data_IF_635076417978
#
_entry.id   IF_635076417978
#
_cell.length_a   1.000
_cell.length_b   1.000
_cell.length_c   1.000
_cell.angle_alpha   90.00
_cell.angle_beta   90.00
_cell.angle_gamma   90.00
#
_symmetry.space_group_name_H-M   'P 1'
#
loop_
_entity.id
_entity.type
_entity.pdbx_description
1 polymer ?
#
# COMPACT_ATOMS: atom_id res chain seq x y z
N UNK A 1 -11.60 5.38 -16.50
CA UNK A 1 -11.76 5.71 -15.65
C UNK A 1 -12.62 4.71 -14.64
N UNK A 2 -11.21 4.45 -13.28
CA UNK A 2 -11.46 3.29 -12.52
C UNK A 2 -11.52 4.30 -11.43
N UNK A 3 -12.49 4.25 -10.79
CA UNK A 3 -12.74 4.89 -9.32
C UNK A 3 -11.97 4.07 -8.56
N UNK A 4 -11.09 4.80 -7.89
CA UNK A 4 -10.06 4.08 -7.03
C UNK A 4 -11.11 4.22 -5.86
N UNK A 5 -11.99 3.41 -5.60
CA UNK A 5 -12.67 3.03 -4.41
C UNK A 5 -11.52 2.59 -3.04
N UNK A 6 -11.59 3.90 -2.21
CA UNK A 6 -10.98 3.91 -1.21
C UNK A 6 -10.98 2.92 -0.43
N UNK A 7 -9.85 1.61 -0.27
CA UNK A 7 -9.63 0.59 0.39
C UNK A 7 -9.72 0.88 1.83
N UNK A 8 -10.06 1.86 2.35
CA UNK A 8 -9.40 2.25 3.73
C UNK A 8 -10.93 2.76 4.33
N UNK A 9 -11.83 2.05 5.62
CA UNK A 9 -12.66 2.34 6.16
C UNK A 9 -11.97 3.14 7.18
N UNK A 10 -12.40 4.09 7.27
CA UNK A 10 -12.25 4.76 9.36
C UNK A 10 -13.63 4.36 10.04
N UNK A 11 -13.60 3.20 11.10
CA UNK A 11 -14.15 3.43 12.28
C UNK A 11 -14.10 4.06 13.66
N UNK A 12 -15.25 4.44 13.37
CA UNK A 12 -15.28 5.56 15.04
C UNK A 12 -16.10 4.73 15.95
N UNK A 13 -15.47 4.08 17.21
CA UNK A 13 -16.45 3.15 18.36
C UNK A 13 -16.48 4.55 19.34
N UNK A 14 -17.63 4.94 19.66
CA UNK A 14 -17.77 5.98 20.53
C UNK A 14 -19.04 6.20 21.24
N UNK A 15 -18.87 4.85 22.30
CA UNK A 15 -20.18 4.66 23.11
C UNK A 15 -20.44 5.71 24.10
N UNK A 16 -19.97 6.64 24.16
CA UNK A 16 -19.92 8.24 25.03
C UNK A 16 -20.60 8.91 24.37
N UNK A 17 -20.82 9.16 22.66
CA UNK A 17 -20.72 10.21 22.02
C UNK A 17 -19.96 11.12 22.21
N UNK A 18 -18.71 11.29 22.46
CA UNK A 18 -17.67 12.11 22.83
C UNK A 18 -17.53 12.66 21.73
N UNK A 19 -17.23 11.82 20.14
CA UNK A 19 -16.62 12.30 18.98
C UNK A 19 -17.73 12.88 18.07
N UNK A 20 -19.38 13.42 18.68
CA UNK A 20 -20.29 13.69 17.61
C UNK A 20 -19.67 15.18 17.41
N UNK A 21 -18.94 15.96 17.94
CA UNK A 21 -18.78 17.40 17.56
C UNK A 21 -17.38 16.96 16.21
N UNK A 22 -17.16 16.40 16.18
CA UNK A 22 -16.01 15.78 15.11
C UNK A 22 -16.36 15.09 13.84
N UNK A 23 -17.41 14.54 14.04
CA UNK A 23 -17.73 13.73 13.27
C UNK A 23 -17.89 14.83 11.28
N UNK A 24 -18.54 16.08 11.09
CA UNK A 24 -17.77 16.55 10.27
C UNK A 24 -16.52 16.62 9.50
N UNK A 25 -15.68 16.73 10.50
CA UNK A 25 -14.43 17.14 10.48
C UNK A 25 -14.01 15.67 9.65
N UNK A 26 -14.00 14.37 10.29
CA UNK A 26 -13.49 12.71 10.32
C UNK A 26 -14.55 12.77 8.66
N UNK A 27 -15.63 13.34 8.34
CA UNK A 27 -15.92 13.04 6.84
C UNK A 27 -15.50 13.50 6.02
N UNK A 28 -14.66 14.69 6.19
CA UNK A 28 -14.16 15.47 5.17
C UNK A 28 -12.58 14.79 5.12
N UNK A 29 -12.40 13.70 5.77
CA UNK A 29 -11.07 13.21 6.06
C UNK A 29 -11.49 11.74 4.82
N UNK A 30 -12.30 10.97 4.88
CA UNK A 30 -12.21 9.86 4.47
C UNK A 30 -14.15 9.90 3.58
N UNK A 31 -14.57 9.69 2.93
CA UNK A 31 -15.78 9.62 2.63
C UNK A 31 -16.55 8.46 3.23
N UNK A 32 -15.65 7.14 3.47
CA UNK A 32 -15.99 5.92 4.18
C UNK A 32 -16.22 5.81 5.80
N UNK A 33 -16.62 6.92 6.43
CA UNK A 33 -16.25 7.08 7.60
C UNK A 33 -17.60 6.40 8.62
N UNK A 34 -17.69 5.22 9.49
CA UNK A 34 -18.64 4.85 9.98
C UNK A 34 -18.24 4.68 11.46
N UNK A 35 -19.65 5.67 12.18
CA UNK A 35 -19.15 5.52 13.57
C UNK A 35 -20.68 4.58 14.47
N UNK A 36 -20.03 4.17 15.01
CA UNK A 36 -20.94 2.74 16.10
C UNK A 36 -20.56 2.95 18.01
N UNK A 37 -21.74 3.09 18.22
CA UNK A 37 -22.24 3.21 19.28
C UNK A 37 -22.21 2.00 20.70
N UNK A 38 -22.23 1.55 20.13
CA UNK A 38 -22.50 -0.45 20.55
C UNK A 38 -21.32 -1.45 19.86
N UNK A 39 -20.38 -1.80 21.32
CA UNK A 39 -19.58 -3.12 20.55
C UNK A 39 -20.04 -3.96 19.85
N UNK A 40 -21.09 -4.47 19.69
CA UNK A 40 -21.60 -5.77 18.97
C UNK A 40 -22.09 -5.26 17.81
N UNK A 41 -22.54 -4.52 17.43
CA UNK A 41 -22.47 -3.50 16.09
C UNK A 41 -21.73 -3.27 15.52
N UNK A 42 -20.53 -2.80 16.08
CA UNK A 42 -19.01 -2.26 15.52
C UNK A 42 -18.39 -4.14 15.43
N UNK A 43 -18.37 -4.85 16.01
CA UNK A 43 -17.67 -6.11 15.98
C UNK A 43 -18.57 -6.89 14.73
N UNK A 44 -19.57 -7.07 14.62
CA UNK A 44 -19.60 -7.42 13.38
C UNK A 44 -19.83 -7.43 12.10
N UNK A 45 -20.19 -5.44 12.35
CA UNK A 45 -19.37 -5.03 10.97
C UNK A 45 -18.23 -5.05 10.52
N UNK A 46 -16.96 -5.02 11.71
CA UNK A 46 -15.38 -5.16 11.06
C UNK A 46 -15.77 -6.50 10.75
N UNK A 47 -15.97 -7.71 11.05
CA UNK A 47 -16.44 -9.26 10.88
C UNK A 47 -17.16 -9.54 9.75
N UNK A 48 -18.11 -8.56 8.94
CA UNK A 48 -19.10 -8.32 7.71
C UNK A 48 -17.57 -7.98 6.36
N UNK A 49 -16.63 -7.19 6.82
CA UNK A 49 -15.61 -6.72 6.00
C UNK A 49 -14.27 -7.37 5.62
N UNK A 50 -14.13 -8.53 4.64
CA UNK A 50 -12.87 -9.08 4.91
C UNK A 50 -11.70 -8.58 3.97
N UNK A 51 -12.20 -7.71 3.11
CA UNK A 51 -11.62 -7.42 2.11
C UNK A 51 -10.73 -5.78 2.26
N UNK A 52 -11.44 -4.89 3.22
CA UNK A 52 -11.02 -3.99 3.64
C UNK A 52 -10.24 -3.41 4.54
N UNK A 53 -9.12 -2.37 4.74
CA UNK A 53 -8.44 -2.04 5.78
C UNK A 53 -8.96 -0.68 6.71
N UNK A 54 -9.01 -1.20 7.61
CA UNK A 54 -9.86 -0.65 8.89
C UNK A 54 -8.80 0.05 10.16
N UNK A 55 -9.14 1.34 9.61
CA UNK A 55 -8.88 2.35 10.77
C UNK A 55 -9.54 2.99 11.71
N UNK A 56 -9.26 2.09 13.15
CA UNK A 56 -10.03 2.35 14.33
C UNK A 56 -9.57 3.52 15.57
N UNK A 57 -10.39 4.68 15.76
CA UNK A 57 -11.17 5.55 16.27
C UNK A 57 -11.90 5.12 17.28
N UNK A 58 -11.29 4.75 18.63
CA UNK A 58 -11.45 4.23 20.25
C UNK A 58 -10.93 5.41 21.10
N UNK A 59 -11.70 5.06 22.33
CA UNK A 59 -11.29 5.41 23.99
C UNK A 59 -10.43 4.70 24.48
N UNK A 60 -9.38 4.94 24.54
CA UNK A 60 -8.56 3.76 25.06
C UNK A 60 -8.93 2.55 25.97
N UNK A 61 -9.97 2.89 27.08
CA UNK A 61 -10.78 1.67 28.05
C UNK A 61 -11.42 0.78 26.96
N UNK A 62 -10.91 0.75 25.43
CA UNK A 62 -12.18 0.27 24.67
C UNK A 62 -11.47 -0.41 23.88
N UNK A 63 -10.08 -0.59 23.76
CA UNK A 63 -9.42 -1.11 23.08
C UNK A 63 -9.58 -2.66 22.63
N UNK A 64 -9.57 -3.34 24.17
CA UNK A 64 -9.08 -4.92 24.20
C UNK A 64 -10.03 -6.11 23.20
N UNK A 65 -11.29 -5.34 22.59
CA UNK A 65 -12.32 -6.18 22.17
C UNK A 65 -11.46 -6.42 20.34
N UNK A 66 -10.75 -5.20 19.97
CA UNK A 66 -10.56 -4.93 18.79
C UNK A 66 -9.18 -5.87 17.96
N UNK A 67 -7.98 -6.00 19.13
CA UNK A 67 -6.98 -6.33 19.08
C UNK A 67 -6.67 -7.83 18.36
N UNK A 68 -7.63 -8.56 18.19
CA UNK A 68 -7.79 -9.58 17.10
C UNK A 68 -7.95 -9.61 15.80
N UNK A 69 -8.87 -8.67 15.54
CA UNK A 69 -9.05 -8.56 13.73
C UNK A 69 -7.89 -7.54 13.35
N UNK A 70 -7.32 -8.87 12.56
CA UNK A 70 -6.30 -8.81 11.67
C UNK A 70 -6.40 -7.28 10.25
N UNK A 71 -8.01 -6.86 10.20
CA UNK A 71 -8.65 -5.82 9.24
C UNK A 71 -8.35 -5.12 9.97
N UNK A 72 -8.28 -4.48 10.48
CA UNK A 72 -7.49 -3.36 11.78
C UNK A 72 -6.33 -3.34 11.90
N UNK A 73 -5.67 -2.30 11.26
CA UNK A 73 -4.54 -1.99 10.94
C UNK A 73 -3.62 -0.64 11.83
N UNK A 74 -4.64 0.09 12.21
CA UNK A 74 -4.33 1.12 13.19
C UNK A 74 -5.38 1.36 13.80
N UNK A 75 -5.03 1.60 15.23
CA UNK A 75 -5.64 2.31 16.28
C UNK A 75 -5.06 3.61 16.62
N UNK A 76 -6.23 4.04 16.87
CA UNK A 76 -5.93 5.89 17.50
C UNK A 76 -6.77 5.92 18.36
N UNK A 77 -6.10 6.25 19.35
CA UNK A 77 -6.72 6.32 20.89
C UNK A 77 -6.65 7.88 20.84
N UNK A 78 -8.12 8.41 21.27
CA UNK A 78 -8.01 9.27 21.61
C UNK A 78 -9.45 9.92 23.25
N UNK A 79 -8.50 10.77 23.73
CA UNK A 79 -9.05 11.49 24.86
C UNK A 79 -8.79 12.50 25.45
N UNK A 80 -9.87 13.41 25.28
CA UNK A 80 -9.86 14.36 25.99
C UNK A 80 -9.53 15.15 27.62
N UNK A 81 -9.38 13.89 28.31
CA UNK A 81 -9.80 14.38 29.69
C UNK A 81 -8.09 14.24 30.02
N UNK A 82 -7.34 13.77 29.22
CA UNK A 82 -5.83 14.02 29.62
C UNK A 82 -5.22 12.67 30.95
N UNK A 83 -6.24 12.13 31.34
CA UNK A 83 -6.35 11.03 32.52
C UNK A 83 -5.64 9.90 32.39
N UNK A 84 -5.39 8.87 30.93
CA UNK A 84 -4.75 8.22 30.96
C UNK A 84 -3.01 8.13 30.63
N UNK A 85 -2.50 8.02 32.08
CA UNK A 85 -1.44 8.19 32.73
C UNK A 85 -1.09 6.05 33.03
N UNK A 86 -2.70 5.68 32.59
CA UNK A 86 -2.26 4.40 33.03
C UNK A 86 -2.04 3.71 31.86
N UNK A 87 -0.54 3.20 32.17
CA UNK A 87 0.06 1.96 31.27
C UNK A 87 -1.14 0.83 30.16
N UNK A 88 -1.21 1.55 29.40
CA UNK A 88 -1.13 0.90 28.40
C UNK A 88 0.19 0.19 27.68
N UNK A 89 0.57 -1.30 28.51
CA UNK A 89 1.56 -1.61 27.86
C UNK A 89 1.72 -1.52 26.16
N UNK A 90 2.59 -0.89 25.75
CA UNK A 90 2.61 -1.19 24.21
C UNK A 90 3.19 -1.77 23.46
N UNK A 91 2.65 -3.59 24.01
CA UNK A 91 3.03 -4.77 23.17
C UNK A 91 1.91 -4.82 22.34
N UNK A 92 0.89 -4.35 21.85
CA UNK A 92 0.10 -4.32 20.76
C UNK A 92 0.43 -3.41 19.63
N UNK A 93 1.32 -3.49 18.79
CA UNK A 93 1.75 -3.44 17.24
C UNK A 93 0.75 -2.93 16.41
N UNK A 94 -0.67 -2.27 17.52
CA UNK A 94 -1.29 -1.57 15.81
C UNK A 94 -1.80 -0.23 16.65
N UNK A 95 -1.41 0.17 17.84
CA UNK A 95 -1.31 1.36 18.10
C UNK A 95 -0.94 2.01 17.39
N UNK A 96 -1.14 3.33 17.17
CA UNK A 96 -0.73 4.53 16.66
C UNK A 96 0.10 5.35 17.35
N UNK A 97 -1.12 5.60 18.33
CA UNK A 97 -0.99 6.58 19.10
C UNK A 97 -2.19 6.88 20.05
N UNK A 98 -2.10 7.63 21.27
CA UNK A 98 -3.05 8.54 22.31
C UNK A 98 -2.66 10.04 21.61
N UNK A 99 -3.98 10.41 21.51
CA UNK A 99 -4.53 11.93 20.78
C UNK A 99 -5.29 12.56 21.78
N UNK A 100 -4.66 13.97 22.45
CA UNK A 100 -5.90 14.93 23.19
C UNK A 100 -6.24 16.02 22.60
N UNK A 101 -5.67 15.98 20.96
CA UNK A 101 -5.83 17.28 20.06
C UNK A 101 -6.18 16.54 19.20
N UNK A 102 -7.38 17.04 18.85
CA UNK A 102 -8.30 16.43 17.32
C UNK A 102 -7.94 16.86 16.43
N UNK A 103 -7.16 18.31 15.80
CA UNK A 103 -6.52 18.47 14.95
C UNK A 103 -5.35 17.32 14.68
N UNK A 104 -4.44 16.94 15.84
CA UNK A 104 -2.94 16.52 15.51
C UNK A 104 -3.73 15.30 14.91
N UNK A 105 -4.79 14.48 16.09
CA UNK A 105 -5.37 13.16 15.71
C UNK A 105 -5.85 12.89 13.76
N UNK A 106 -6.31 14.14 13.12
CA UNK A 106 -6.56 14.06 11.55
C UNK A 106 -5.81 14.45 11.35
N UNK A 107 -4.68 15.22 11.65
CA UNK A 107 -3.19 15.35 10.42
C UNK A 107 -2.66 14.21 10.50
N UNK A 108 -2.65 13.10 11.50
CA UNK A 108 -2.01 11.74 11.36
C UNK A 108 -2.65 11.18 10.65
N UNK A 109 -4.00 10.62 11.24
CA UNK A 109 -5.00 9.63 10.29
C UNK A 109 -4.87 10.20 8.78
N UNK A 110 -4.20 11.17 8.47
CA UNK A 110 -4.25 11.53 7.10
C UNK A 110 -2.57 10.96 6.25
N UNK A 111 -1.79 11.47 7.19
CA UNK A 111 -0.35 10.78 6.92
C UNK A 111 -0.41 9.21 7.00
N UNK A 112 -1.09 8.51 7.98
CA UNK A 112 -1.25 7.44 7.45
C UNK A 112 -1.72 6.66 6.40
N UNK A 113 -2.98 7.63 6.07
CA UNK A 113 -4.09 6.85 4.56
C UNK A 113 -2.74 7.80 3.36
N UNK A 114 -2.17 8.82 3.57
CA UNK A 114 -1.70 8.92 2.99
C UNK A 114 -0.07 8.47 2.47
N UNK A 115 0.12 7.61 3.81
CA UNK A 115 1.33 6.63 3.68
C UNK A 115 0.56 5.07 3.26
N UNK A 116 -0.59 4.97 3.34
CA UNK A 116 -0.96 3.46 2.41
C UNK A 116 -1.08 4.10 1.19
N UNK A 117 -2.08 5.21 1.41
CA UNK A 117 -2.16 5.21 -0.35
C UNK A 117 -0.36 5.26 -1.14
N UNK A 118 0.29 5.68 -1.02
CA UNK A 118 1.92 5.83 -1.47
C UNK A 118 2.76 5.02 -1.84
N UNK A 119 2.30 3.58 -0.80
CA UNK A 119 2.48 2.72 -0.41
C UNK A 119 1.70 1.80 -1.62
N UNK A 120 0.37 1.88 -1.38
CA UNK A 120 -0.49 1.54 -2.81
C UNK A 120 0.06 1.50 -4.12
N UNK A 121 0.17 3.08 -4.36
CA UNK A 121 0.83 3.35 -5.31
C UNK A 121 2.62 2.97 -5.72
N UNK A 122 2.84 2.75 -5.15
CA UNK A 122 4.27 1.79 -5.26
C UNK A 122 4.06 0.96 -5.26
N UNK A 123 3.37 0.01 -5.07
CA UNK A 123 2.73 -1.31 -4.76
C UNK A 123 1.72 -1.74 -6.00
N UNK A 124 1.14 -0.86 -6.91
CA UNK A 124 0.39 -0.88 -8.17
C UNK A 124 1.03 -1.89 -9.18
N UNK A 125 2.49 -1.93 -9.45
CA UNK A 125 3.49 -2.67 -9.58
C UNK A 125 3.24 -4.04 -9.36
N UNK A 126 2.57 -4.43 -8.14
CA UNK A 126 3.19 -6.15 -7.67
C UNK A 126 1.52 -6.22 -6.70
N UNK A 127 1.07 -7.67 -7.15
CA UNK A 127 -0.21 -8.31 -7.15
C UNK A 127 -0.04 -8.11 -5.44
N UNK A 128 -1.41 -7.79 -4.96
CA UNK A 128 -1.76 -7.84 -3.32
C UNK A 128 -2.14 -9.07 -2.80
N UNK A 129 -2.22 -10.08 -3.06
CA UNK A 129 -2.91 -10.94 -2.18
C UNK A 129 -1.94 -12.07 -1.97
N UNK A 130 -0.78 -11.62 -1.55
CA UNK A 130 0.33 -12.71 -0.87
C UNK A 130 1.47 -12.21 -0.25
N UNK A 131 1.16 -11.21 -0.05
CA UNK A 131 2.27 -10.36 0.72
C UNK A 131 2.38 -9.34 1.78
N UNK A 132 0.86 -9.24 2.58
CA UNK A 132 0.43 -8.36 3.41
C UNK A 132 1.03 -8.45 4.73
N UNK A 133 1.22 -9.72 5.04
CA UNK A 133 2.21 -10.13 6.17
C UNK A 133 3.88 -10.40 6.57
N UNK A 134 4.17 -9.93 5.43
CA UNK A 134 5.75 -9.95 5.23
C UNK A 134 6.34 -8.48 5.47
N UNK A 135 7.07 -8.11 6.80
CA UNK A 135 8.54 -7.12 7.01
C UNK A 135 9.19 -6.96 5.91
N UNK A 136 9.34 -6.50 5.21
CA UNK A 136 10.55 -6.35 4.51
C UNK A 136 11.86 -5.80 5.00
N UNK A 137 11.54 -5.84 6.30
CA UNK A 137 12.87 -4.79 7.19
C UNK A 137 13.74 -6.14 7.54
N UNK A 138 12.70 -7.11 7.66
CA UNK A 138 13.12 -8.71 7.92
C UNK A 138 13.83 -9.79 6.61
N UNK A 139 13.55 -9.18 5.89
CA UNK A 139 13.94 -9.85 3.93
C UNK A 139 14.66 -8.62 3.73
N UNK A 140 15.92 -8.69 4.05
CA UNK A 140 17.31 -7.59 3.69
C UNK A 140 17.32 -7.50 2.59
N UNK A 141 17.42 -9.12 1.51
CA UNK A 141 17.52 -9.18 -0.13
C UNK A 141 16.66 -8.54 -0.78
N UNK A 142 15.09 -8.68 -0.21
CA UNK A 142 14.13 -8.52 -1.24
C UNK A 142 14.17 -6.86 -1.01
N UNK A 143 14.24 -6.19 -0.11
CA UNK A 143 14.25 -4.65 0.20
C UNK A 143 15.28 -4.34 -0.40
N UNK A 144 16.94 -4.59 -0.35
CA UNK A 144 17.62 -3.83 -0.95
C UNK A 144 17.56 -4.05 -2.95
N UNK A 145 16.84 -5.54 -3.03
CA UNK A 145 16.64 -5.37 -4.46
C UNK A 145 15.88 -4.60 -5.12
N UNK A 146 14.22 -4.25 -4.19
CA UNK A 146 13.45 -3.60 -4.87
C UNK A 146 14.28 -2.28 -4.64
N UNK A 147 14.92 -1.79 -4.05
CA UNK A 147 15.43 -0.54 -4.13
C UNK A 147 16.74 -0.65 -5.49
N UNK A 148 17.85 -1.20 -5.26
CA UNK A 148 18.98 -1.45 -6.07
C UNK A 148 18.13 -1.48 -7.39
N UNK A 149 17.52 -2.33 -7.94
CA UNK A 149 17.31 -2.97 -9.09
C UNK A 149 16.84 -1.35 -10.13
N UNK A 150 16.00 -0.74 -9.84
CA UNK A 150 15.38 0.56 -10.52
C UNK A 150 16.91 1.51 -10.65
N UNK A 151 17.42 1.65 -9.58
CA UNK A 151 18.97 1.89 -9.66
C UNK A 151 19.75 1.42 -10.86
N UNK A 152 20.08 0.41 -10.76
CA UNK A 152 21.19 -0.13 -11.83
C UNK A 152 20.58 0.17 -13.20
N UNK A 153 19.08 -0.48 -13.54
CA UNK A 153 18.52 -0.19 -14.35
C UNK A 153 18.66 1.22 -15.29
N UNK A 154 18.53 2.25 -14.27
CA UNK A 154 18.85 3.82 -15.16
C UNK A 154 20.31 3.74 -15.41
N UNK A 155 21.48 3.62 -14.72
CA UNK A 155 22.88 3.99 -14.64
C UNK A 155 23.30 2.65 -15.60
N UNK A 156 22.66 2.17 -16.24
CA UNK A 156 23.12 0.94 -17.44
C UNK A 156 23.50 1.79 -18.81
N UNK A 157 24.51 1.52 -19.48
CA UNK A 157 24.93 2.61 -20.50
C UNK A 157 23.97 2.04 -21.64
N UNK A 158 23.73 3.25 -22.24
CA UNK A 158 22.68 3.60 -23.40
C UNK A 158 23.57 2.51 -25.12
N UNK A 159 24.68 2.23 -24.54
CA UNK A 159 25.41 2.05 -26.03
C UNK A 159 25.06 0.25 -26.17
N UNK A 160 24.54 -0.35 -25.89
CA UNK A 160 24.10 -1.73 -26.11
C UNK A 160 22.27 -1.57 -26.28
N UNK A 161 22.30 -2.04 -27.49
CA UNK A 161 20.84 -2.47 -27.56
C UNK A 161 20.82 -3.87 -27.39
N UNK A 162 19.59 -4.20 -27.64
CA UNK A 162 19.59 -6.06 -27.61
C UNK A 162 20.14 -7.13 -28.55
N UNK A 163 21.54 -6.58 -28.52
CA UNK A 163 22.19 -7.09 -29.76
C UNK A 163 22.35 -8.93 -28.86
N UNK A 164 21.97 -9.03 -27.70
CA UNK A 164 22.32 -10.24 -26.84
C UNK A 164 21.00 -11.02 -26.40
N UNK A 165 19.54 -10.85 -27.32
CA UNK A 165 18.60 -11.18 -26.66
C UNK A 165 18.41 -12.89 -27.05
N UNK A 166 18.14 -13.56 -26.46
CA UNK A 166 18.04 -14.74 -26.50
C UNK A 166 17.22 -14.74 -27.53
N UNK A 167 17.45 -16.07 -28.93
CA UNK A 167 16.51 -15.91 -30.10
C UNK A 167 15.12 -16.57 -29.12
N UNK A 168 14.90 -17.03 -28.36
CA UNK A 168 13.18 -17.40 -27.72
C UNK A 168 12.30 -16.67 -27.39
N UNK A 169 13.02 -15.40 -27.06
CA UNK A 169 12.37 -13.65 -26.22
C UNK A 169 12.21 -13.41 -27.77
N UNK A 170 12.77 -13.32 -28.97
CA UNK A 170 12.44 -12.84 -30.27
C UNK A 170 11.74 -13.50 -30.85
N UNK A 171 11.28 -14.83 -30.65
CA UNK A 171 10.24 -15.32 -31.15
C UNK A 171 8.83 -15.19 -30.45
N UNK A 172 9.06 -14.85 -29.16
CA UNK A 172 8.02 -14.24 -28.43
C UNK A 172 7.58 -12.71 -28.64
N UNK A 173 8.26 -11.88 -29.14
CA UNK A 173 8.48 -10.69 -29.11
C UNK A 173 8.69 -9.86 -30.43
N UNK A 174 8.45 -10.24 -31.29
CA UNK A 174 8.90 -9.53 -32.97
C UNK A 174 9.11 -8.40 -33.24
N UNK A 175 8.69 -7.47 -32.19
CA UNK A 175 9.07 -5.99 -32.03
C UNK A 175 9.93 -5.82 -31.71
N UNK A 176 10.85 -6.47 -31.07
CA UNK A 176 12.14 -6.35 -30.51
C UNK A 176 13.48 -5.55 -31.70
N UNK A 177 13.01 -6.23 -32.67
CA UNK A 177 13.80 -5.93 -33.72
C UNK A 177 13.81 -4.50 -34.28
N UNK A 178 12.46 -4.35 -33.90
CA UNK A 178 12.15 -2.41 -34.43
C UNK A 178 11.81 -1.76 -33.65
N UNK A 179 12.15 -2.28 -32.26
CA UNK A 179 12.26 -1.24 -30.97
C UNK A 179 13.44 0.15 -30.57
N UNK A 180 12.28 1.07 -30.96
CA UNK A 180 12.42 2.16 -30.39
C UNK A 180 12.30 2.78 -28.76
N UNK A 181 13.48 3.32 -28.41
CA UNK A 181 12.92 3.57 -26.57
C UNK A 181 11.37 4.36 -26.36
N UNK A 182 11.51 5.15 -27.73
CA UNK A 182 10.31 5.89 -26.78
C UNK A 182 8.95 5.67 -26.90
N UNK A 183 8.87 4.47 -27.61
CA UNK A 183 8.20 3.57 -27.70
C UNK A 183 7.26 2.76 -26.35
N UNK A 184 8.59 2.17 -25.53
CA UNK A 184 8.66 1.65 -24.53
C UNK A 184 6.74 1.61 -23.40
N UNK A 185 6.48 2.61 -23.30
CA UNK A 185 5.39 2.76 -23.01
C UNK A 185 3.98 2.56 -23.95
N UNK A 186 4.02 2.76 -25.07
CA UNK A 186 3.23 2.36 -25.85
C UNK A 186 3.26 1.14 -25.77
N UNK A 187 4.00 0.01 -25.99
CA UNK A 187 4.59 -0.97 -26.27
C UNK A 187 4.22 -1.94 -24.98
N UNK A 188 4.32 -1.50 -23.95
CA UNK A 188 4.15 -2.08 -22.49
C UNK A 188 2.12 -1.76 -22.34
N UNK A 189 1.38 -0.60 -22.62
CA UNK A 189 0.19 -0.60 -23.02
C UNK A 189 -0.28 -1.58 -24.00
N UNK A 190 -0.48 -2.30 -25.28
CA UNK A 190 -0.48 -2.21 -26.31
C UNK A 190 -0.29 -3.93 -26.31
N UNK A 191 0.66 -4.73 -25.17
CA UNK A 191 0.99 -5.76 -25.25
C UNK A 191 1.12 -6.88 -23.87
N UNK A 192 -0.49 -7.06 -23.61
CA UNK A 192 -1.00 -7.59 -22.23
C UNK A 192 0.47 -8.81 -21.87
N UNK A 193 1.01 -9.59 -22.69
CA UNK A 193 2.08 -10.28 -22.42
C UNK A 193 2.84 -10.34 -21.99
N UNK A 194 3.50 -8.72 -22.58
CA UNK A 194 4.38 -8.31 -21.77
C UNK A 194 4.79 -7.78 -20.46
N UNK A 195 3.54 -7.15 -20.21
CA UNK A 195 3.50 -6.76 -18.81
C UNK A 195 3.19 -8.24 -17.87
N UNK A 196 2.28 -9.44 -18.25
CA UNK A 196 2.38 -10.21 -17.27
C UNK A 196 3.71 -11.12 -17.77
N UNK A 197 4.54 -10.92 -18.31
CA UNK A 197 5.68 -11.27 -18.16
C UNK A 197 7.04 -10.34 -17.32
N UNK A 198 6.56 -9.07 -17.44
CA UNK A 198 7.30 -8.52 -16.77
C UNK A 198 6.83 -8.64 -15.35
N UNK A 199 5.82 -8.64 -14.54
CA UNK A 199 5.60 -8.57 -13.36
C UNK A 199 5.88 -9.96 -12.97
N UNK A 200 5.63 -10.91 -13.35
CA UNK A 200 5.81 -12.48 -13.00
C UNK A 200 7.16 -12.50 -12.84
N UNK A 201 7.91 -11.78 -13.88
CA UNK A 201 9.30 -12.15 -13.58
C UNK A 201 10.25 -10.79 -12.17
N UNK A 202 9.34 -9.85 -12.18
CA UNK A 202 9.58 -8.76 -10.65
C UNK A 202 9.06 -9.66 -9.84
N UNK A 203 8.25 -10.13 -9.90
CA UNK A 203 7.26 -11.36 -8.73
C UNK A 203 8.30 -12.20 -8.08
N UNK A 204 9.23 -13.05 -9.32
CA UNK A 204 9.52 -14.19 -9.14
C UNK A 204 11.26 -13.95 -8.63
N UNK A 205 11.10 -12.57 -8.86
CA UNK A 205 13.20 -12.35 -8.97
C UNK A 205 13.95 -13.13 -10.02
N UNK A 206 12.96 -12.96 -11.13
CA UNK A 206 13.76 -13.63 -11.94
C UNK A 206 15.11 -12.63 -13.02
N UNK A 207 16.05 -12.97 -12.29
CA UNK A 207 17.25 -12.06 -12.94
C UNK A 207 17.78 -12.25 -14.15
N UNK A 208 17.20 -13.05 -14.75
CA UNK A 208 17.57 -13.93 -16.19
C UNK A 208 16.66 -12.88 -17.31
N UNK A 209 15.04 -13.25 -16.79
CA UNK A 209 14.28 -12.34 -17.50
C UNK A 209 14.35 -11.14 -17.40
N UNK A 210 14.40 -10.71 -16.04
CA UNK A 210 14.72 -9.17 -16.11
C UNK A 210 16.05 -8.60 -16.67
N UNK A 211 17.52 -8.90 -16.83
CA UNK A 211 18.40 -9.12 -17.23
C UNK A 211 18.04 -8.63 -19.00
N UNK A 212 17.46 -9.84 -19.26
CA UNK A 212 17.02 -9.57 -20.94
C UNK A 212 15.91 -8.36 -21.19
N UNK A 213 15.65 -7.86 -20.30
CA UNK A 213 14.24 -7.15 -20.60
C UNK A 213 14.94 -5.46 -20.08
N UNK A 214 16.06 -5.41 -19.88
CA UNK A 214 16.79 -4.44 -18.90
C UNK A 214 17.09 -3.20 -19.79
N UNK A 215 16.93 -3.16 -21.05
CA UNK A 215 16.64 -1.92 -22.07
C UNK A 215 15.15 -1.57 -21.99
N UNK A 216 14.45 -2.59 -22.21
CA UNK A 216 13.07 -2.10 -22.40
C UNK A 216 12.69 -0.99 -20.87
N UNK A 217 13.15 -2.12 -19.55
CA UNK A 217 12.47 -1.59 -18.31
C UNK A 217 13.26 -0.15 -18.23
N UNK A 218 14.78 -0.39 -18.33
CA UNK A 218 15.19 1.22 -18.22
C UNK A 218 14.10 2.43 -19.04
N UNK A 219 14.25 2.39 -20.81
CA UNK A 219 13.34 3.08 -21.12
C UNK A 219 11.78 3.03 -20.72
N UNK A 220 11.55 2.16 -20.21
CA UNK A 220 9.71 2.42 -19.53
C UNK A 220 10.06 3.04 -18.48
N UNK A 221 10.84 3.23 -18.00
CA UNK A 221 10.96 3.46 -16.31
C UNK A 221 11.51 5.19 -16.74
N UNK A 222 12.47 5.29 -17.43
CA UNK A 222 12.87 6.89 -17.73
C UNK A 222 11.45 7.51 -18.57
N UNK A 223 10.54 6.86 -19.59
CA UNK A 223 9.17 7.54 -19.63
C UNK A 223 8.62 7.56 -18.97
N UNK A 224 8.15 6.92 -17.96
CA UNK A 224 7.36 7.03 -16.89
C UNK A 224 7.41 8.05 -15.43
N UNK A 225 8.35 8.39 -15.58
CA UNK A 225 9.34 9.61 -14.90
C UNK A 225 9.12 10.97 -15.70
#
# INVERSE_FOLDING_TARGET
MMENEKNIILICFDPNNEFNDFKIQLQQINDSVIFHDKLESCINFIQSIEDKIIFLITAPSSTSPFNNFNQIKNIFLFDVSNNSNECLSFEDSKIVGIYNQFDLLCTTIKEQIDLIEKKNCRWCFFDQIQYTNKDLSKQSNSFLWHQLFPDVLLHLSSDQQFENVDQSILQQFPWINDYEPNEAVRLFMKYPSLRELINKSLKNEDIKQLYMLRYFLRDLIQNLE
#
